data_IF_822895109626
#
_entry.id   IF_822895109626
#
_cell.length_a   1.000
_cell.length_b   1.000
_cell.length_c   1.000
_cell.angle_alpha   90.00
_cell.angle_beta   90.00
_cell.angle_gamma   90.00
#
_symmetry.space_group_name_H-M   'P 1'
#
loop_
_entity.id
_entity.type
_entity.pdbx_description
1 polymer ?
#
# COMPACT_ATOMS: atom_id res chain seq x y z
N UNK A 1 3.97 30.58 23.38
CA UNK A 1 3.94 31.31 22.23
C UNK A 1 4.70 30.34 20.84
N UNK A 2 5.94 30.12 21.02
CA UNK A 2 6.76 29.51 19.99
C UNK A 2 6.05 27.73 19.98
N UNK A 3 5.91 27.20 20.67
CA UNK A 3 5.92 25.39 21.06
C UNK A 3 4.16 25.21 20.43
N UNK A 4 3.48 26.39 20.46
CA UNK A 4 1.83 25.89 19.52
C UNK A 4 2.86 26.25 18.88
N UNK A 5 3.27 26.91 17.56
CA UNK A 5 3.44 27.60 16.56
C UNK A 5 4.24 25.82 15.56
N UNK A 6 4.97 25.71 16.54
CA UNK A 6 6.03 24.77 16.52
C UNK A 6 5.42 23.27 16.32
N UNK A 7 4.28 22.84 16.98
CA UNK A 7 2.98 21.91 16.95
C UNK A 7 1.89 21.84 15.94
N UNK A 8 1.90 23.30 15.87
CA UNK A 8 0.61 23.41 14.80
C UNK A 8 1.44 23.35 12.97
N UNK A 9 2.72 23.62 13.24
CA UNK A 9 3.72 23.43 11.50
C UNK A 9 3.40 21.81 11.70
N UNK A 10 3.80 21.17 13.00
CA UNK A 10 3.95 19.39 12.79
C UNK A 10 2.53 19.14 11.98
N UNK A 11 1.73 19.56 13.11
CA UNK A 11 0.35 18.61 12.45
C UNK A 11 -0.64 19.15 11.16
N UNK A 12 -0.15 20.15 10.82
CA UNK A 12 -0.54 20.80 9.33
C UNK A 12 0.41 19.96 8.34
N UNK A 13 1.69 19.76 8.44
CA UNK A 13 2.43 18.67 7.45
C UNK A 13 2.11 17.05 7.30
N UNK A 14 1.91 16.74 8.86
CA UNK A 14 1.16 15.36 9.07
C UNK A 14 -0.65 14.74 8.33
N UNK A 15 -1.35 16.25 8.40
CA UNK A 15 -2.31 15.51 8.26
C UNK A 15 -2.68 16.73 6.68
N UNK A 16 -1.63 17.14 6.41
CA UNK A 16 -1.11 17.83 4.72
C UNK A 16 -0.94 16.14 4.15
N UNK A 17 -0.22 15.69 4.51
CA UNK A 17 0.74 14.17 3.72
C UNK A 17 -0.16 13.04 3.41
N UNK A 18 -1.35 12.98 4.25
CA UNK A 18 -2.27 11.81 4.84
C UNK A 18 -3.41 11.78 3.80
N UNK A 19 -3.61 13.85 3.80
CA UNK A 19 -4.78 13.68 2.60
C UNK A 19 -4.67 14.33 1.74
N UNK A 20 -5.60 14.42 0.46
CA UNK A 20 -6.17 14.26 -0.70
C UNK A 20 -5.04 15.97 -1.05
N UNK A 21 -5.08 17.06 -0.07
CA UNK A 21 -4.77 18.13 -0.39
C UNK A 21 -3.22 18.29 0.64
N UNK A 22 -2.03 17.81 0.15
CA UNK A 22 -1.31 17.79 0.16
C UNK A 22 -0.62 19.20 0.23
N UNK A 23 -0.80 20.07 -0.62
CA UNK A 23 -0.38 21.71 -0.56
C UNK A 23 -0.53 22.26 0.59
N UNK A 24 -2.10 22.01 0.71
CA UNK A 24 -2.27 22.99 1.98
C UNK A 24 -1.92 22.70 3.20
N UNK A 25 -2.07 21.55 3.89
CA UNK A 25 -1.45 21.29 4.80
C UNK A 25 0.67 21.49 4.79
N UNK A 26 1.06 21.54 3.02
CA UNK A 26 2.50 21.67 3.48
C UNK A 26 2.83 23.09 3.19
N UNK A 27 1.58 24.29 3.03
CA UNK A 27 1.75 25.84 2.97
C UNK A 27 1.57 26.01 4.34
N UNK A 28 0.39 25.52 5.33
CA UNK A 28 0.34 25.72 6.68
C UNK A 28 1.56 25.88 7.60
N UNK A 29 2.44 24.29 7.49
CA UNK A 29 2.91 23.87 7.85
C UNK A 29 4.61 25.03 7.52
N UNK A 30 4.77 25.16 6.49
CA UNK A 30 5.56 25.95 6.13
C UNK A 30 6.12 27.22 6.46
N UNK A 31 4.43 28.22 6.40
CA UNK A 31 3.90 29.46 7.18
C UNK A 31 4.16 29.31 8.72
N UNK A 32 4.37 27.99 9.20
CA UNK A 32 3.85 27.98 10.95
C UNK A 32 5.94 27.69 11.34
N UNK A 33 6.46 27.48 10.50
CA UNK A 33 7.78 27.36 10.83
C UNK A 33 8.56 28.51 10.29
N UNK A 34 8.17 29.54 9.56
CA UNK A 34 8.80 30.57 8.80
C UNK A 34 7.90 31.43 10.00
N UNK A 35 7.16 31.40 10.59
CA UNK A 35 7.35 32.59 11.80
C UNK A 35 7.42 32.04 12.67
N UNK A 36 7.68 30.59 13.05
CA UNK A 36 8.28 30.28 14.58
C UNK A 36 9.76 30.63 14.21
N UNK A 37 10.60 30.48 12.98
CA UNK A 37 11.91 30.95 12.88
C UNK A 37 11.85 32.40 12.72
N UNK A 38 11.16 33.45 12.33
CA UNK A 38 11.29 34.86 11.96
C UNK A 38 10.74 35.50 13.33
N UNK A 39 10.42 35.09 14.33
CA UNK A 39 9.37 35.65 15.38
C UNK A 39 10.61 35.38 16.77
N UNK A 40 11.93 34.59 16.62
CA UNK A 40 13.24 33.92 17.28
C UNK A 40 14.09 35.49 17.11
N UNK A 41 14.29 35.97 18.00
CA UNK A 41 15.41 37.14 17.61
C UNK A 41 17.00 36.53 17.03
N UNK A 42 17.10 35.31 17.80
CA UNK A 42 18.69 34.96 17.32
C UNK A 42 18.30 33.78 16.00
N UNK A 43 17.34 33.80 15.34
CA UNK A 43 16.87 32.77 14.11
C UNK A 43 17.97 33.29 13.17
N UNK A 44 18.87 32.57 12.75
CA UNK A 44 20.00 32.51 11.94
C UNK A 44 18.92 31.56 10.31
N UNK A 45 19.46 32.39 9.57
CA UNK A 45 19.16 31.88 8.01
C UNK A 45 19.73 30.33 7.93
N UNK A 46 20.48 29.94 8.13
CA UNK A 46 21.45 28.75 8.21
C UNK A 46 20.48 28.39 9.48
N UNK A 47 19.74 28.36 10.33
CA UNK A 47 19.00 27.43 11.59
C UNK A 47 18.08 27.19 10.53
N UNK A 48 17.31 27.85 9.80
CA UNK A 48 15.49 28.01 9.20
C UNK A 48 16.46 26.48 8.24
N UNK A 49 17.23 26.94 7.33
CA UNK A 49 17.66 26.23 6.20
C UNK A 49 18.14 24.62 6.47
N UNK A 50 19.01 24.27 7.88
CA UNK A 50 19.04 23.02 8.55
C UNK A 50 17.63 22.37 8.47
N UNK A 51 16.96 23.21 9.30
CA UNK A 51 15.45 22.47 9.57
C UNK A 51 14.58 22.16 8.75
N UNK A 52 14.50 22.98 7.48
CA UNK A 52 13.84 22.76 6.34
C UNK A 52 14.88 21.66 5.75
N UNK A 53 15.65 21.51 5.53
CA UNK A 53 16.49 20.06 4.87
C UNK A 53 16.00 18.52 5.99
N UNK A 54 15.98 19.27 6.95
CA UNK A 54 15.78 17.63 8.12
C UNK A 54 14.56 17.86 7.82
N UNK A 55 13.19 18.56 7.62
CA UNK A 55 12.38 18.01 7.59
C UNK A 55 11.89 17.55 6.25
N UNK A 56 12.64 17.47 5.37
CA UNK A 56 12.64 17.14 3.72
C UNK A 56 13.17 15.80 3.54
N UNK A 57 14.24 15.69 4.54
CA UNK A 57 14.65 14.21 4.39
C UNK A 57 13.94 13.22 5.43
N UNK A 58 13.53 13.76 6.06
CA UNK A 58 12.03 12.92 7.54
C UNK A 58 10.80 12.65 6.52
N UNK A 59 10.57 13.87 5.38
CA UNK A 59 9.03 13.14 4.35
C UNK A 59 10.11 12.70 3.46
N UNK A 60 11.21 12.76 2.75
CA UNK A 60 11.67 11.61 1.93
C UNK A 60 11.79 10.31 2.04
N UNK A 61 11.83 9.75 3.51
CA UNK A 61 11.52 8.76 4.17
C UNK A 61 10.13 8.24 3.72
N UNK A 62 9.43 8.94 3.51
CA UNK A 62 8.46 8.42 3.41
C UNK A 62 7.89 7.73 1.95
N UNK A 63 8.96 8.22 1.01
CA UNK A 63 8.63 8.09 -0.81
C UNK A 63 9.37 6.88 -0.64
N UNK A 64 10.70 7.23 0.01
CA UNK A 64 11.96 6.05 -0.29
C UNK A 64 12.02 5.87 1.16
N UNK A 65 11.10 4.06 1.37
CA UNK A 65 11.98 4.05 2.73
C UNK A 65 12.96 3.21 2.83
N UNK A 66 13.91 3.87 3.13
CA UNK A 66 15.92 3.67 3.76
C UNK A 66 15.73 2.88 4.57
N UNK A 67 14.77 2.18 5.52
CA UNK A 67 14.70 1.37 6.50
C UNK A 67 14.98 2.45 7.78
N UNK A 68 14.26 3.61 7.70
CA UNK A 68 14.65 5.08 8.49
C UNK A 68 15.69 5.50 8.73
N UNK A 69 16.50 5.51 7.96
CA UNK A 69 18.09 6.13 7.72
C UNK A 69 18.16 7.43 7.56
N UNK A 70 17.02 7.86 6.52
CA UNK A 70 16.74 9.33 6.20
C UNK A 70 15.95 9.93 6.96
N UNK A 71 15.01 9.74 7.59
CA UNK A 71 14.48 9.53 8.81
C UNK A 71 15.20 9.90 9.87
N UNK A 72 16.19 8.90 10.67
CA UNK A 72 16.94 9.50 11.85
C UNK A 72 17.89 10.78 11.11
N UNK A 73 18.45 10.54 10.04
CA UNK A 73 19.58 12.05 9.64
C UNK A 73 18.69 12.98 10.12
N UNK A 74 17.78 13.04 8.85
CA UNK A 74 16.47 14.38 8.97
C UNK A 74 16.13 14.39 10.52
N UNK A 75 16.29 14.30 11.43
CA UNK A 75 15.81 14.00 12.73
C UNK A 75 17.17 14.80 13.39
N UNK A 76 18.36 14.46 13.47
CA UNK A 76 19.83 15.19 14.03
C UNK A 76 19.89 16.61 13.18
N UNK A 77 19.86 16.19 12.17
CA UNK A 77 20.13 17.95 11.18
C UNK A 77 18.84 18.84 11.61
N UNK A 78 17.62 18.38 11.91
CA UNK A 78 16.37 19.15 11.95
C UNK A 78 16.72 19.66 13.68
N UNK A 79 16.74 18.38 14.75
CA UNK A 79 17.60 19.11 15.88
C UNK A 79 18.81 20.05 16.10
N UNK A 80 19.66 20.00 14.88
CA UNK A 80 20.50 20.69 15.36
C UNK A 80 20.37 22.63 14.71
N UNK A 81 19.27 22.13 13.43
CA UNK A 81 18.62 23.58 13.53
C UNK A 81 17.84 24.18 14.31
N UNK A 82 16.92 23.37 15.38
CA UNK A 82 16.38 24.00 16.49
C UNK A 82 17.19 24.36 17.63
N UNK A 83 18.28 23.62 17.96
CA UNK A 83 19.59 24.58 18.93
C UNK A 83 20.08 25.67 18.42
N UNK A 84 20.36 26.10 16.88
CA UNK A 84 20.69 27.16 16.29
C UNK A 84 19.62 28.33 17.03
N UNK A 85 18.47 27.82 17.16
CA UNK A 85 17.13 28.84 17.14
C UNK A 85 16.80 29.57 18.88
N UNK A 86 17.50 28.68 19.58
CA UNK A 86 16.92 29.09 21.08
C UNK A 86 18.82 29.43 21.55
N UNK A 87 18.00 30.69 22.92
CA UNK A 87 18.58 31.12 23.78
C UNK A 87 18.96 29.88 24.46
N UNK A 88 18.68 28.58 24.48
CA UNK A 88 18.46 27.82 25.92
C UNK A 88 18.29 26.52 25.20
N UNK A 89 19.53 25.52 25.46
CA UNK A 89 19.06 24.26 24.94
C UNK A 89 18.22 23.33 25.13
N UNK A 90 17.81 23.65 26.64
CA UNK A 90 16.56 23.22 26.87
C UNK A 90 15.00 23.54 26.23
N UNK A 91 14.72 25.07 25.57
CA UNK A 91 14.03 25.05 25.23
C UNK A 91 13.70 24.40 23.93
N UNK A 92 15.00 24.25 22.90
CA UNK A 92 14.48 23.29 22.12
C UNK A 92 15.06 21.64 21.42
N UNK A 93 15.32 21.07 22.83
CA UNK A 93 14.95 19.84 23.84
C UNK A 93 13.46 19.80 24.11
N UNK A 94 12.80 20.57 24.41
CA UNK A 94 11.27 20.87 24.67
C UNK A 94 10.39 20.44 23.71
N UNK A 95 10.87 21.59 22.53
CA UNK A 95 10.10 22.12 21.42
C UNK A 95 10.34 20.30 20.82
N UNK A 96 11.44 20.17 20.42
CA UNK A 96 11.71 18.85 19.61
C UNK A 96 10.90 17.27 20.15
N UNK A 97 10.64 17.36 21.42
CA UNK A 97 10.19 16.23 22.38
C UNK A 97 8.77 16.68 22.05
N UNK A 98 7.93 17.77 22.37
CA UNK A 98 6.23 17.91 22.33
C UNK A 98 6.11 17.34 20.69
N UNK A 99 6.90 18.30 19.76
CA UNK A 99 6.88 18.28 18.10
C UNK A 99 6.78 16.40 17.48
N UNK A 100 7.90 15.81 18.54
CA UNK A 100 8.13 13.95 18.45
C UNK A 100 6.98 13.71 18.65
N UNK A 101 5.82 13.87 20.02
CA UNK A 101 5.17 13.66 20.51
C UNK A 101 3.83 13.76 19.67
N UNK A 102 3.87 14.69 19.32
CA UNK A 102 2.66 15.50 18.81
C UNK A 102 2.04 14.84 17.28
N UNK A 103 3.36 14.60 16.35
CA UNK A 103 3.73 13.99 15.39
C UNK A 103 3.25 12.60 15.63
N UNK A 104 3.41 11.38 16.44
CA UNK A 104 3.38 10.28 16.42
C UNK A 104 2.03 10.25 16.81
N UNK A 105 1.17 11.43 17.86
CA UNK A 105 0.01 11.47 17.98
C UNK A 105 -1.16 11.31 17.14
N UNK A 106 -0.54 12.47 16.25
CA UNK A 106 -1.41 12.63 14.96
C UNK A 106 -0.99 11.68 14.15
N UNK A 107 0.30 11.51 13.93
CA UNK A 107 0.28 10.30 12.97
C UNK A 107 -0.87 8.93 13.36
N UNK A 108 -0.75 8.30 14.47
CA UNK A 108 -1.62 7.03 14.93
C UNK A 108 -3.23 7.70 14.89
N UNK A 109 -3.14 8.77 14.91
CA UNK A 109 -4.79 8.98 15.16
C UNK A 109 -5.42 9.03 13.68
N UNK A 110 -4.49 9.67 12.75
CA UNK A 110 -4.62 9.25 11.27
C UNK A 110 -5.36 8.38 10.49
N UNK A 111 -4.09 7.72 11.21
CA UNK A 111 -4.28 5.86 10.91
C UNK A 111 -4.98 5.24 11.08
N UNK A 112 -5.32 5.13 12.24
CA UNK A 112 -6.64 4.90 12.77
C UNK A 112 -8.02 5.14 12.50
N UNK A 113 -8.03 6.08 11.79
CA UNK A 113 -9.37 6.93 11.18
C UNK A 113 -9.40 6.35 9.90
N UNK A 114 -8.63 5.54 9.31
CA UNK A 114 -8.77 5.14 7.77
C UNK A 114 -8.06 5.73 6.54
N UNK A 115 -7.06 7.25 6.91
CA UNK A 115 -6.12 7.67 6.41
C UNK A 115 -4.81 6.95 5.61
N UNK A 116 -4.66 6.61 4.24
CA UNK A 116 -3.68 6.08 3.50
C UNK A 116 -3.05 7.16 3.20
N UNK A 117 -1.86 7.25 3.28
CA UNK A 117 -0.60 7.58 2.16
C UNK A 117 -1.51 7.95 0.63
N UNK A 118 -1.46 9.15 -0.16
CA UNK A 118 -2.15 8.68 -1.41
C UNK A 118 -0.61 7.61 -2.25
N UNK A 119 0.08 8.30 -2.04
CA UNK A 119 1.44 7.24 -2.68
C UNK A 119 1.87 6.48 -2.25
N UNK A 120 1.13 5.50 -1.51
CA UNK A 120 2.14 4.37 -1.21
C UNK A 120 0.87 3.13 -2.15
N UNK A 121 -0.03 3.66 -2.66
CA UNK A 121 -0.90 2.55 -3.86
C UNK A 121 0.50 1.62 -5.00
N UNK A 122 1.20 2.68 -5.00
CA UNK A 122 2.29 2.53 -6.22
C UNK A 122 4.00 1.69 -5.74
N UNK A 123 3.94 1.55 -4.57
CA UNK A 123 5.36 0.75 -4.08
C UNK A 123 5.27 -0.08 -3.28
N UNK A 124 3.82 -0.77 -2.87
CA UNK A 124 3.56 -2.09 -2.36
C UNK A 124 2.97 -2.67 -4.25
N UNK A 125 3.50 -3.68 -4.39
CA UNK A 125 2.59 -4.50 -5.80
C UNK A 125 1.78 -5.22 -4.43
N UNK A 126 0.44 -4.69 -5.03
CA UNK A 126 -1.02 -5.04 -4.12
C UNK A 126 -1.36 -6.33 -4.96
N UNK A 127 -0.22 -7.07 -4.50
CA UNK A 127 0.08 -8.56 -4.74
C UNK A 127 0.25 -9.54 -3.26
N UNK A 128 -0.10 -8.91 -2.42
CA UNK A 128 -0.51 -9.98 -1.16
C UNK A 128 -1.61 -9.90 -0.92
N UNK A 129 -1.90 -10.78 -1.65
CA UNK A 129 -3.65 -11.41 -1.35
C UNK A 129 -4.69 -10.96 -0.92
N UNK A 130 -4.99 -10.25 -1.80
CA UNK A 130 -6.08 -10.26 -2.16
C UNK A 130 -6.99 -11.65 -2.95
N UNK A 131 -6.94 -12.67 -2.29
CA UNK A 131 -8.09 -13.78 -2.40
C UNK A 131 -8.94 -13.37 -2.94
N UNK A 132 -9.44 -12.43 -2.98
CA UNK A 132 -10.86 -11.81 -3.02
C UNK A 132 -10.88 -11.31 -4.69
N UNK A 133 -10.48 -11.08 -5.15
CA UNK A 133 -10.20 -10.17 -6.37
C UNK A 133 -9.12 -10.47 -7.93
N UNK A 134 -9.04 -11.96 -7.92
CA UNK A 134 -7.99 -11.87 -9.19
C UNK A 134 -8.05 -13.36 -9.53
N UNK A 135 -8.78 -13.99 -8.59
CA UNK A 135 -9.33 -15.85 -8.78
C UNK A 135 -10.75 -15.91 -9.07
N UNK A 136 -11.45 -14.83 -9.88
CA UNK A 136 -12.90 -15.37 -10.51
C UNK A 136 -12.23 -15.84 -11.85
N UNK A 137 -11.48 -16.05 -11.83
CA UNK A 137 -11.11 -17.24 -13.05
C UNK A 137 -12.34 -17.61 -13.26
N UNK A 138 -13.41 -16.88 -14.05
CA UNK A 138 -14.75 -16.83 -14.23
C UNK A 138 -15.80 -17.28 -13.47
N UNK A 139 -16.40 -17.21 -12.85
CA UNK A 139 -17.64 -17.37 -12.59
C UNK A 139 -18.82 -18.26 -12.99
N UNK A 140 -18.45 -18.86 -14.40
CA UNK A 140 -19.43 -20.12 -14.77
C UNK A 140 -19.16 -20.89 -14.17
N UNK A 141 -20.22 -20.52 -13.18
CA UNK A 141 -20.42 -21.46 -12.01
C UNK A 141 -20.00 -23.01 -12.30
N UNK A 142 -18.90 -23.19 -11.97
CA UNK A 142 -18.26 -25.00 -12.23
C UNK A 142 -19.09 -25.98 -11.86
N UNK A 143 -19.98 -25.31 -11.05
CA UNK A 143 -20.85 -26.38 -10.00
C UNK A 143 -22.23 -26.50 -11.02
N UNK A 144 -22.43 -26.01 -12.19
CA UNK A 144 -23.45 -25.92 -12.94
C UNK A 144 -22.94 -27.31 -13.92
N UNK A 145 -21.17 -27.66 -14.49
CA UNK A 145 -21.23 -28.43 -15.46
C UNK A 145 -20.89 -29.61 -14.77
N UNK A 146 -21.63 -30.07 -13.55
CA UNK A 146 -21.04 -31.49 -12.85
C UNK A 146 -22.85 -32.04 -13.43
N UNK A 147 -21.95 -33.11 -14.01
CA UNK A 147 -22.55 -34.32 -14.96
C UNK A 147 -23.33 -33.89 -16.67
N UNK A 148 -22.43 -32.56 -16.56
CA UNK A 148 -22.17 -31.94 -18.31
C UNK A 148 -21.96 -33.40 -19.03
N UNK A 149 -21.98 -33.33 -20.32
CA UNK A 149 -21.14 -33.72 -21.50
C UNK A 149 -20.42 -32.82 -21.94
N UNK A 150 -19.13 -33.02 -22.76
CA UNK A 150 -17.73 -32.36 -22.89
C UNK A 150 -17.45 -32.95 -24.23
N UNK A 151 -17.10 -32.26 -25.03
CA UNK A 151 -15.89 -32.87 -25.81
C UNK A 151 -14.27 -32.06 -26.27
N UNK A 152 -13.48 -32.97 -26.13
CA UNK A 152 -12.17 -32.82 -25.71
C UNK A 152 -11.42 -32.13 -27.02
N UNK A 153 -10.76 -30.57 -27.01
CA UNK A 153 -10.37 -30.23 -27.62
C UNK A 153 -8.90 -30.86 -28.27
N UNK A 154 -8.46 -30.70 -26.68
CA UNK A 154 -7.32 -31.63 -26.95
C UNK A 154 -6.28 -32.28 -25.92
N UNK A 155 -5.63 -33.21 -26.30
CA UNK A 155 -5.29 -34.88 -25.82
C UNK A 155 -5.15 -34.47 -24.44
N UNK A 156 -5.79 -35.06 -23.48
CA UNK A 156 -5.88 -34.77 -21.69
C UNK A 156 -5.15 -35.65 -21.32
N UNK A 157 -3.55 -34.65 -20.60
CA UNK A 157 -2.62 -35.71 -20.43
C UNK A 157 -1.91 -34.74 -19.15
N UNK A 158 -2.06 -34.94 -18.03
CA UNK A 158 -3.51 -35.11 -17.59
C UNK A 158 -4.51 -33.85 -17.79
N UNK A 159 -4.16 -32.37 -17.95
CA UNK A 159 -5.10 -31.40 -18.14
C UNK A 159 -4.96 -31.33 -19.41
N UNK A 160 -6.10 -30.89 -19.91
CA UNK A 160 -6.04 -30.32 -21.06
C UNK A 160 -7.72 -29.06 -21.44
N UNK A 161 -8.38 -28.83 -22.52
CA UNK A 161 -9.43 -28.25 -22.98
C UNK A 161 -10.67 -29.27 -23.36
N UNK A 162 -11.91 -28.75 -23.38
CA UNK A 162 -12.86 -29.20 -23.75
C UNK A 162 -13.69 -28.59 -23.88
N UNK A 163 -14.84 -28.69 -24.98
CA UNK A 163 -16.19 -28.23 -25.29
C UNK A 163 -17.40 -28.85 -24.62
N UNK A 164 -17.89 -27.95 -23.74
CA UNK A 164 -19.21 -27.81 -23.25
C UNK A 164 -20.88 -27.90 -24.71
N UNK A 165 -21.91 -28.23 -23.83
CA UNK A 165 -22.84 -28.24 -24.93
C UNK A 165 -23.19 -26.69 -25.45
N UNK A 166 -22.78 -25.72 -24.04
CA UNK A 166 -22.84 -24.36 -24.35
C UNK A 166 -22.24 -23.94 -25.04
N UNK A 167 -20.93 -24.19 -25.57
CA UNK A 167 -20.25 -23.61 -26.66
C UNK A 167 -18.96 -22.81 -25.64
N UNK A 168 -18.96 -23.36 -24.32
CA UNK A 168 -17.82 -22.74 -23.45
C UNK A 168 -16.63 -23.77 -23.77
N UNK A 169 -15.64 -23.01 -23.35
CA UNK A 169 -14.43 -24.14 -23.69
C UNK A 169 -14.00 -24.11 -22.09
N UNK A 170 -13.55 -24.62 -21.36
CA UNK A 170 -12.95 -25.00 -20.33
C UNK A 170 -11.92 -26.00 -19.80
N UNK A 171 -11.35 -25.38 -18.95
CA UNK A 171 -9.70 -26.53 -18.12
C UNK A 171 -10.94 -27.36 -17.96
N UNK A 172 -10.25 -28.75 -18.29
CA UNK A 172 -10.75 -30.08 -17.70
C UNK A 172 -9.41 -31.15 -17.53
N UNK A 173 -9.82 -31.86 -16.29
CA UNK A 173 -8.36 -32.66 -16.16
C UNK A 173 -9.19 -34.11 -15.89
N UNK A 174 -8.65 -35.22 -16.33
CA UNK A 174 -8.74 -36.40 -16.93
C UNK A 174 -8.25 -37.18 -15.84
N UNK A 175 -9.12 -38.01 -15.20
CA UNK A 175 -9.34 -38.79 -13.98
C UNK A 175 -7.87 -40.11 -14.35
N UNK A 176 -7.16 -40.22 -14.03
CA UNK A 176 -6.06 -41.30 -14.31
C UNK A 176 -5.91 -41.55 -15.62
N UNK A 177 -6.67 -41.35 -16.24
CA UNK A 177 -6.54 -41.87 -17.70
C UNK A 177 -5.92 -40.89 -18.84
N UNK A 178 -5.79 -41.27 -20.02
CA UNK A 178 -5.19 -40.12 -21.52
C UNK A 178 -6.17 -40.39 -22.11
N UNK A 179 -7.24 -39.59 -22.38
CA UNK A 179 -8.02 -38.76 -23.08
C UNK A 179 -7.64 -38.74 -24.65
N UNK A 180 -8.29 -38.50 -25.74
CA UNK A 180 -7.32 -38.14 -27.04
C UNK A 180 -8.48 -36.76 -27.25
N UNK A 181 -7.87 -36.41 -28.17
CA UNK A 181 -8.75 -34.91 -28.53
C UNK A 181 -9.86 -35.34 -29.59
N UNK A 182 -11.04 -34.97 -29.45
CA UNK A 182 -12.44 -34.87 -30.13
C UNK A 182 -12.64 -36.63 -29.37
N UNK A 183 -12.81 -36.46 -28.19
CA UNK A 183 -13.79 -37.42 -27.31
C UNK A 183 -14.53 -37.02 -26.52
N UNK A 184 -15.57 -37.93 -26.42
CA UNK A 184 -16.69 -37.34 -25.96
C UNK A 184 -16.71 -37.81 -24.19
N UNK A 185 -16.52 -36.82 -23.52
CA UNK A 185 -16.52 -36.48 -22.06
C UNK A 185 -17.39 -36.71 -21.00
N UNK A 186 -17.44 -37.26 -20.06
CA UNK A 186 -18.34 -36.42 -19.16
C UNK A 186 -17.62 -35.97 -17.67
N UNK A 187 -18.38 -35.33 -16.89
CA UNK A 187 -17.69 -34.23 -15.76
C UNK A 187 -18.38 -35.15 -14.42
N UNK A 188 -17.44 -36.04 -13.67
CA UNK A 188 -17.53 -36.70 -12.74
C UNK A 188 -17.61 -36.16 -11.03
N UNK A 189 -16.61 -35.25 -11.48
CA UNK A 189 -16.26 -34.26 -9.79
C UNK A 189 -15.81 -33.19 -10.04
N UNK A 190 -15.86 -32.24 -9.04
CA UNK A 190 -14.70 -30.87 -9.26
C UNK A 190 -13.72 -31.18 -7.98
N UNK A 191 -12.60 -30.98 -8.47
CA UNK A 191 -11.49 -30.58 -7.33
C UNK A 191 -10.66 -29.59 -7.84
N UNK A 192 -10.21 -28.84 -6.66
CA UNK A 192 -9.42 -27.80 -7.12
C UNK A 192 -9.73 -26.37 -7.64
N UNK A 193 -11.34 -26.39 -8.04
CA UNK A 193 -11.89 -25.75 -9.14
C UNK A 193 -11.59 -25.84 -10.65
N UNK A 194 -10.93 -27.13 -10.40
CA UNK A 194 -10.93 -27.54 -11.70
C UNK A 194 -11.85 -29.10 -12.13
N UNK A 195 -12.48 -29.49 -13.12
CA UNK A 195 -13.23 -30.39 -13.87
C UNK A 195 -12.60 -31.50 -13.65
N UNK A 196 -13.23 -31.94 -12.93
CA UNK A 196 -12.51 -34.00 -13.86
C UNK A 196 -13.36 -34.83 -14.07
N UNK A 197 -12.57 -34.97 -15.72
CA UNK A 197 -13.99 -35.80 -16.50
C UNK A 197 -13.34 -36.68 -16.75
N UNK A 198 -14.48 -37.66 -17.20
CA UNK A 198 -14.07 -39.52 -17.64
C UNK A 198 -14.87 -40.20 -18.84
N UNK A 199 -14.02 -40.51 -20.00
CA UNK A 199 -15.14 -40.64 -21.42
C UNK A 199 -16.18 -41.59 -21.00
N UNK A 200 -17.19 -41.14 -21.77
CA UNK A 200 -18.14 -41.75 -21.88
C UNK A 200 -18.66 -43.55 -22.53
N UNK A 201 -18.07 -44.44 -21.51
CA UNK A 201 -18.26 -45.64 -22.42
C UNK A 201 -19.50 -45.77 -22.46
N UNK A 202 -19.74 -45.86 -23.39
CA UNK A 202 -21.39 -46.80 -24.15
C UNK A 202 -20.86 -48.06 -23.64
N UNK A 203 -21.42 -48.57 -22.68
CA UNK A 203 -22.36 -49.80 -22.96
C UNK A 203 -23.55 -50.02 -23.59
#
# INVERSE_FOLDING_TARGET
>A
METVLFSIGILAIIAGMMTRHYMLGGIVGAGSFLLYFGLYDNGSWLSLMLFALGTVLIISEVFLPTYGILGVVGLLIGAWGLMGQTADIGDAVVDLTIGVVVGIVAFYILVKLGYSIPFNDQIVLNTSLNRERGYQSQSVSVADYVSQEAMTLTPLRPTGKATFSDGNILEVMSDNEVIGSDEQVVVVRIRNNQLLVRRVNHE
#
